data_IF_224952446649
#
_entry.id   IF_224952446649
#
_cell.length_a   1.000
_cell.length_b   1.000
_cell.length_c   1.000
_cell.angle_alpha   90.00
_cell.angle_beta   90.00
_cell.angle_gamma   90.00
#
_symmetry.space_group_name_H-M   'P 1'
#
loop_
_entity.id
_entity.type
_entity.pdbx_description
1 polymer ?
#
# COMPACT_ATOMS: atom_id res chain seq x y z
N UNK A 1 14.14 17.05 -18.83
CA UNK A 1 13.35 16.33 -19.86
C UNK A 1 12.76 17.56 -20.65
N UNK A 2 12.50 17.29 -22.11
CA UNK A 2 12.49 18.08 -23.03
C UNK A 2 11.09 18.61 -23.38
N UNK A 3 10.34 19.26 -22.98
CA UNK A 3 8.49 19.89 -23.29
C UNK A 3 8.51 19.63 -24.64
N UNK A 4 8.66 18.75 -25.57
CA UNK A 4 7.94 18.76 -26.79
C UNK A 4 6.83 20.22 -27.33
N UNK A 5 7.14 21.62 -27.15
CA UNK A 5 6.32 22.77 -27.64
C UNK A 5 5.53 22.35 -28.98
N UNK A 6 5.69 21.81 -29.88
CA UNK A 6 5.69 21.96 -31.02
C UNK A 6 4.19 21.23 -31.71
N UNK A 7 3.95 20.62 -30.69
CA UNK A 7 2.48 19.81 -31.05
C UNK A 7 1.78 21.32 -30.14
N UNK A 8 0.64 21.60 -31.19
CA UNK A 8 -0.74 22.57 -31.14
C UNK A 8 0.05 24.14 -30.74
N UNK A 9 1.31 24.26 -30.99
CA UNK A 9 1.40 25.89 -31.26
C UNK A 9 0.47 27.29 -31.57
N UNK A 10 -0.42 26.35 -32.40
CA UNK A 10 -1.72 27.25 -33.10
C UNK A 10 -2.55 27.50 -32.14
N UNK A 11 -2.87 26.80 -31.10
CA UNK A 11 -3.87 26.53 -30.25
C UNK A 11 -3.17 27.18 -29.15
N UNK A 12 -1.89 26.60 -28.17
CA UNK A 12 -1.72 26.93 -27.09
C UNK A 12 -1.16 28.50 -26.83
N UNK A 13 -1.89 28.89 -25.89
CA UNK A 13 -1.89 30.08 -25.07
C UNK A 13 -0.80 29.88 -24.08
N UNK A 14 0.08 30.61 -24.11
CA UNK A 14 1.43 30.03 -23.38
C UNK A 14 1.27 31.23 -21.87
N UNK A 15 0.43 31.56 -21.57
CA UNK A 15 0.09 32.94 -20.62
C UNK A 15 -0.35 31.79 -19.40
N UNK A 16 -0.33 30.40 -18.93
CA UNK A 16 -0.71 30.10 -18.19
C UNK A 16 0.69 29.55 -17.20
N UNK A 17 0.32 30.01 -16.15
CA UNK A 17 1.61 29.91 -14.96
C UNK A 17 1.90 28.53 -14.31
N UNK A 18 0.17 28.00 -14.49
CA UNK A 18 0.65 26.17 -13.26
C UNK A 18 0.10 25.43 -14.51
N UNK A 19 -0.25 25.30 -15.46
CA UNK A 19 -0.69 24.51 -16.67
C UNK A 19 0.61 23.91 -17.47
N UNK A 20 0.83 23.19 -17.81
CA UNK A 20 1.57 23.06 -19.17
C UNK A 20 3.24 23.22 -18.30
N UNK A 21 3.05 23.69 -17.06
CA UNK A 21 5.41 23.98 -16.59
C UNK A 21 5.58 22.31 -16.06
N UNK A 22 7.00 22.19 -16.60
CA UNK A 22 7.24 21.01 -15.65
C UNK A 22 8.09 21.42 -14.05
N UNK A 23 6.79 20.98 -13.25
CA UNK A 23 6.83 21.29 -11.61
C UNK A 23 7.32 20.00 -11.07
N UNK A 24 8.72 20.10 -10.25
CA UNK A 24 8.72 18.89 -9.52
C UNK A 24 8.09 18.62 -8.66
N UNK A 25 7.80 16.97 -8.89
CA UNK A 25 6.29 16.39 -8.00
C UNK A 25 6.83 16.39 -6.60
N UNK A 26 5.93 17.09 -5.50
CA UNK A 26 5.76 17.30 -4.63
C UNK A 26 6.55 15.97 -3.40
N UNK A 27 5.98 14.88 -3.81
CA UNK A 27 5.95 13.78 -2.77
C UNK A 27 7.58 13.47 -3.26
N UNK A 28 7.93 13.36 -4.80
CA UNK A 28 9.20 12.89 -5.07
C UNK A 28 10.37 12.80 -4.02
N UNK A 29 10.29 13.76 -3.62
CA UNK A 29 11.78 14.11 -2.49
C UNK A 29 11.56 12.79 -1.50
N UNK A 30 10.11 12.63 -0.53
CA UNK A 30 9.78 12.18 -0.03
C UNK A 30 10.37 10.53 -0.18
N UNK A 31 9.60 10.03 -1.34
CA UNK A 31 9.89 8.63 -2.06
C UNK A 31 11.55 8.25 -1.95
N UNK A 32 11.71 9.49 -2.65
CA UNK A 32 13.74 9.11 -2.79
C UNK A 32 14.41 8.93 -1.68
N UNK A 33 13.65 9.81 -0.29
CA UNK A 33 14.66 9.58 0.47
C UNK A 33 14.19 8.99 1.61
N UNK A 34 13.19 8.02 1.02
CA UNK A 34 12.96 7.20 2.17
C UNK A 34 11.85 7.81 3.73
N UNK A 35 11.54 9.28 3.56
CA UNK A 35 10.78 9.69 4.44
C UNK A 35 9.37 10.35 4.72
N UNK A 36 8.44 9.39 3.27
CA UNK A 36 7.49 9.22 3.55
C UNK A 36 6.96 8.06 4.11
N UNK A 37 5.88 8.40 5.46
CA UNK A 37 5.50 7.70 6.42
C UNK A 37 4.45 6.51 5.25
N UNK A 38 4.49 5.37 4.76
CA UNK A 38 3.63 4.61 5.00
C UNK A 38 2.57 3.92 5.71
N UNK A 39 1.80 2.82 5.68
CA UNK A 39 1.02 2.27 6.36
C UNK A 39 1.65 1.40 7.50
N UNK A 40 2.46 0.88 7.02
CA UNK A 40 3.52 -0.21 7.28
C UNK A 40 4.58 0.48 8.20
N UNK A 41 4.87 1.45 8.26
CA UNK A 41 5.43 2.25 9.03
C UNK A 41 5.28 2.91 10.13
N UNK A 42 4.08 2.85 10.41
CA UNK A 42 3.49 3.12 11.80
C UNK A 42 3.35 1.89 12.61
N UNK A 43 3.86 2.49 13.65
CA UNK A 43 4.03 1.86 14.77
C UNK A 43 3.10 2.29 16.32
N UNK A 44 2.25 1.39 16.81
CA UNK A 44 1.49 1.89 18.46
C UNK A 44 1.75 1.22 19.68
N UNK A 45 2.42 1.92 20.47
CA UNK A 45 2.07 0.73 21.56
C UNK A 45 1.10 -0.51 21.56
N UNK A 46 1.28 -1.25 21.86
CA UNK A 46 0.70 -2.73 21.81
C UNK A 46 -0.22 -3.14 20.43
N UNK A 47 0.64 -2.45 19.41
CA UNK A 47 0.20 -2.95 18.44
C UNK A 47 0.68 -4.78 17.98
N UNK A 48 -0.30 -5.22 17.41
CA UNK A 48 -0.50 -6.73 16.98
C UNK A 48 -0.89 -6.74 15.32
N UNK A 49 0.32 -7.96 14.76
CA UNK A 49 0.34 -8.27 13.81
C UNK A 49 -0.46 -9.60 13.54
N UNK A 50 -1.16 -9.13 12.02
CA UNK A 50 -2.39 -10.15 11.48
C UNK A 50 -1.78 -11.34 10.10
N UNK A 51 -1.65 -12.02 10.26
CA UNK A 51 -1.29 -13.42 9.15
C UNK A 51 -1.91 -14.09 8.92
N UNK A 52 -2.86 -14.05 7.95
CA UNK A 52 -4.04 -15.22 7.28
C UNK A 52 -3.45 -16.46 6.41
N UNK A 53 -3.92 -17.31 7.40
CA UNK A 53 -3.74 -18.80 6.58
C UNK A 53 -4.49 -18.90 5.47
N UNK A 54 -4.08 -19.40 4.32
CA UNK A 54 -4.72 -19.61 3.04
C UNK A 54 -5.22 -20.39 2.43
N UNK A 55 -6.37 -20.61 1.75
CA UNK A 55 -6.11 -22.11 1.18
C UNK A 55 -5.45 -22.63 0.04
N UNK A 56 -4.30 -23.85 0.33
CA UNK A 56 -3.35 -24.46 -0.66
C UNK A 56 -4.53 -24.74 -1.55
N UNK A 57 -6.19 -24.97 -1.81
CA UNK A 57 -7.28 -25.30 -2.63
C UNK A 57 -7.57 -24.51 -3.60
N UNK A 58 -7.71 -24.48 -4.61
CA UNK A 58 -8.43 -23.34 -5.62
C UNK A 58 -9.74 -23.62 -5.45
N UNK A 59 -10.16 -24.99 -5.15
CA UNK A 59 -11.82 -25.13 -4.75
C UNK A 59 -12.22 -26.57 -4.08
N UNK A 60 -12.47 -26.00 -2.86
CA UNK A 60 -12.90 -26.94 -2.08
C UNK A 60 -13.68 -26.42 -0.64
N UNK A 61 -14.29 -27.78 -0.19
CA UNK A 61 -14.87 -27.54 1.12
C UNK A 61 -14.37 -27.48 2.40
N UNK A 62 -14.27 -26.42 3.05
CA UNK A 62 -13.41 -26.32 4.26
C UNK A 62 -14.12 -27.33 5.56
N UNK A 63 -13.66 -28.67 5.42
CA UNK A 63 -14.37 -29.67 6.51
C UNK A 63 -14.19 -29.20 8.11
N UNK A 64 -12.97 -29.26 8.29
CA UNK A 64 -13.14 -28.59 9.34
C UNK A 64 -11.26 -27.52 9.73
N UNK A 65 -10.63 -26.66 10.77
CA UNK A 65 -9.88 -26.14 10.81
C UNK A 65 -9.49 -26.00 12.49
N UNK A 66 -8.12 -26.26 12.81
CA UNK A 66 -7.60 -26.04 14.08
C UNK A 66 -6.85 -24.76 13.88
N UNK A 67 -6.90 -24.01 14.62
CA UNK A 67 -6.44 -23.39 15.27
C UNK A 67 -5.42 -22.96 16.22
N UNK A 68 -5.67 -23.80 17.08
CA UNK A 68 -5.43 -24.04 18.96
C UNK A 68 -3.54 -23.84 18.64
N UNK A 69 -3.18 -23.95 17.56
CA UNK A 69 -1.61 -23.96 17.44
C UNK A 69 -0.86 -22.43 17.47
N UNK A 70 -1.65 -22.16 17.15
CA UNK A 70 -1.18 -20.13 16.82
C UNK A 70 -1.43 -19.34 18.07
N UNK A 71 -2.43 -19.80 19.18
CA UNK A 71 -2.55 -18.92 20.07
C UNK A 71 -1.74 -19.96 21.32
N UNK A 72 -1.17 -21.08 21.10
CA UNK A 72 0.12 -21.81 22.11
C UNK A 72 1.24 -21.14 21.66
N UNK A 73 1.76 -20.72 20.42
CA UNK A 73 2.27 -20.09 19.70
C UNK A 73 3.47 -19.02 21.12
N UNK A 74 4.76 -19.07 21.05
CA UNK A 74 5.01 -17.38 21.66
C UNK A 74 4.94 -16.23 20.86
N UNK A 75 4.12 -15.79 21.49
CA UNK A 75 3.87 -14.28 21.22
C UNK A 75 2.33 -14.41 20.02
N UNK A 76 1.76 -15.63 20.51
CA UNK A 76 0.34 -15.78 20.06
C UNK A 76 -0.22 -14.86 20.45
N UNK A 77 -1.72 -14.34 20.20
CA UNK A 77 -2.60 -13.42 20.53
C UNK A 77 -4.02 -14.19 20.68
N UNK A 78 -4.36 -14.27 19.77
CA UNK A 78 -5.87 -14.67 19.27
C UNK A 78 -5.82 -15.63 17.87
N UNK A 79 -6.59 -16.22 17.82
CA UNK A 79 -6.99 -17.21 16.59
C UNK A 79 -8.51 -16.31 16.15
N UNK A 80 -8.35 -16.20 14.83
CA UNK A 80 -10.16 -16.34 14.40
C UNK A 80 -10.29 -16.80 12.93
N UNK A 81 -11.53 -17.61 13.08
CA UNK A 81 -12.27 -18.19 12.23
C UNK A 81 -13.75 -17.86 11.99
N UNK A 82 -14.12 -18.50 10.49
CA UNK A 82 -15.48 -17.89 10.07
C UNK A 82 -16.76 -18.26 11.25
N UNK A 83 -16.45 -18.88 12.60
CA UNK A 83 -17.13 -19.07 13.90
C UNK A 83 -17.56 -18.26 14.55
N UNK A 84 -16.09 -17.32 14.74
CA UNK A 84 -15.99 -16.00 15.56
C UNK A 84 -16.82 -14.90 15.43
#
# INVERSE_FOLDING_TARGET
>A
MELRKNYFADVRKDDLHEIGQPRPRSDSPGHVTGRTAFFADRNFPGMLHLKMVRSPHHQARIRSSDAAGGEKHPGGVKSRTAKD
#
